data_IF_935602075660
#
_entry.id   IF_935602075660
#
_cell.length_a   1.000
_cell.length_b   1.000
_cell.length_c   1.000
_cell.angle_alpha   90.00
_cell.angle_beta   90.00
_cell.angle_gamma   90.00
#
_symmetry.space_group_name_H-M   'P 1'
#
loop_
_entity.id
_entity.type
_entity.pdbx_description
1 polymer ?
#
# COMPACT_ATOMS: atom_id res chain seq x y z
N UNK A 1 22.93 -32.34 19.10
CA UNK A 1 22.09 -31.94 17.72
C UNK A 1 22.09 -30.75 17.24
N UNK A 2 22.13 -31.21 15.72
CA UNK A 2 22.28 -30.30 14.72
C UNK A 2 21.37 -29.56 14.55
N UNK A 3 21.39 -28.16 14.53
CA UNK A 3 20.26 -27.18 14.29
C UNK A 3 19.53 -27.05 12.83
N UNK A 4 20.48 -27.56 11.97
CA UNK A 4 20.48 -27.40 10.63
C UNK A 4 19.25 -28.56 10.28
N UNK A 5 19.47 -29.93 11.08
CA UNK A 5 18.35 -31.22 10.87
C UNK A 5 17.37 -30.96 11.61
N UNK A 6 17.19 -30.23 12.42
CA UNK A 6 16.04 -30.05 13.03
C UNK A 6 15.11 -28.67 12.69
N UNK A 7 16.00 -27.70 11.83
CA UNK A 7 15.01 -26.81 11.32
C UNK A 7 14.44 -27.62 9.93
N UNK A 8 15.53 -28.31 9.24
CA UNK A 8 14.64 -28.68 7.78
C UNK A 8 13.53 -30.05 8.32
N UNK A 9 13.89 -30.17 9.86
CA UNK A 9 12.18 -31.58 9.81
C UNK A 9 11.12 -30.72 10.26
N UNK A 10 11.56 -29.25 10.66
CA UNK A 10 10.71 -28.72 11.25
C UNK A 10 9.95 -28.00 9.77
N UNK A 11 10.76 -28.14 8.97
CA UNK A 11 10.18 -27.16 7.58
C UNK A 11 10.42 -25.43 7.63
N UNK A 12 11.36 -25.08 8.39
CA UNK A 12 11.54 -23.93 9.11
C UNK A 12 12.83 -23.27 8.72
N UNK A 13 13.12 -21.79 8.48
CA UNK A 13 14.20 -21.29 8.64
C UNK A 13 15.16 -20.67 9.70
N UNK A 14 16.40 -21.26 9.83
CA UNK A 14 17.47 -20.34 10.82
C UNK A 14 17.86 -19.02 10.68
N UNK A 15 17.60 -18.53 11.77
CA UNK A 15 17.77 -16.57 12.14
C UNK A 15 19.21 -17.08 12.21
N UNK A 16 20.49 -16.09 11.36
CA UNK A 16 21.62 -15.59 12.12
C UNK A 16 21.82 -14.28 12.48
N UNK A 17 22.58 -14.58 13.48
CA UNK A 17 22.27 -13.00 14.62
C UNK A 17 23.90 -12.61 14.44
N UNK A 18 23.50 -11.44 14.04
CA UNK A 18 24.78 -10.86 14.59
C UNK A 18 24.75 -9.53 15.89
N UNK A 19 25.56 -9.28 16.85
CA UNK A 19 24.94 -8.70 18.01
C UNK A 19 24.06 -8.63 18.30
N UNK A 20 23.19 -9.66 18.17
CA UNK A 20 21.57 -9.90 18.57
C UNK A 20 20.87 -8.84 17.41
N UNK A 21 21.42 -8.54 16.11
CA UNK A 21 20.83 -8.12 14.85
C UNK A 21 20.49 -9.53 13.97
N UNK A 22 19.62 -9.34 13.53
CA UNK A 22 19.24 -10.57 12.22
C UNK A 22 19.84 -9.98 10.89
N UNK A 23 21.33 -11.33 10.79
CA UNK A 23 21.85 -10.68 9.46
C UNK A 23 22.39 -11.48 8.33
N UNK A 24 21.16 -12.42 8.64
CA UNK A 24 20.33 -13.18 7.76
C UNK A 24 19.65 -14.91 8.27
N UNK A 25 18.74 -15.29 7.00
CA UNK A 25 17.86 -16.39 7.20
C UNK A 25 18.75 -17.33 6.20
N UNK A 26 19.26 -18.89 6.72
CA UNK A 26 19.59 -19.75 5.97
C UNK A 26 17.91 -20.81 5.91
N UNK A 27 17.85 -20.69 4.38
CA UNK A 27 16.85 -22.00 4.12
C UNK A 27 17.31 -23.69 3.73
N UNK A 28 16.80 -24.57 3.60
CA UNK A 28 16.95 -25.58 2.74
C UNK A 28 16.96 -25.21 1.08
N UNK A 29 17.46 -25.76 0.42
CA UNK A 29 17.10 -25.40 -1.39
C UNK A 29 15.98 -25.55 -1.78
N UNK A 30 15.03 -26.60 -0.77
CA UNK A 30 13.61 -27.32 -1.42
C UNK A 30 12.68 -25.84 -1.24
N UNK A 31 13.17 -25.55 0.14
CA UNK A 31 12.20 -24.04 0.54
C UNK A 31 12.47 -23.22 0.02
N UNK A 32 13.70 -22.73 -0.49
CA UNK A 32 14.09 -21.74 -1.42
C UNK A 32 13.56 -21.60 -2.82
N UNK A 33 13.01 -23.33 -3.24
CA UNK A 33 12.31 -23.11 -4.48
C UNK A 33 11.30 -23.46 -4.70
N UNK A 34 10.47 -23.66 -3.47
CA UNK A 34 9.15 -23.82 -3.23
C UNK A 34 8.48 -22.09 -3.14
N UNK A 35 9.22 -21.84 -2.35
CA UNK A 35 8.69 -20.06 -2.41
C UNK A 35 8.65 -19.34 -3.74
N UNK A 36 9.99 -19.90 -4.47
CA UNK A 36 9.90 -18.84 -5.81
C UNK A 36 8.79 -19.59 -6.59
N UNK A 37 8.72 -20.80 -6.51
CA UNK A 37 7.17 -21.58 -7.20
C UNK A 37 5.66 -20.69 -7.15
N UNK A 38 5.61 -20.68 -6.00
CA UNK A 38 4.50 -19.93 -5.10
C UNK A 38 4.63 -18.77 -5.70
N UNK A 39 6.00 -17.85 -5.72
CA UNK A 39 6.08 -16.13 -6.16
C UNK A 39 5.58 -16.23 -7.89
N UNK A 40 5.79 -17.26 -8.56
CA UNK A 40 5.84 -17.59 -9.89
C UNK A 40 4.41 -17.60 -10.42
N UNK A 41 3.60 -18.36 -9.58
CA UNK A 41 2.35 -18.85 -9.30
C UNK A 41 1.41 -17.66 -9.28
N UNK A 42 2.16 -16.65 -7.65
CA UNK A 42 1.48 -15.60 -7.83
C UNK A 42 1.19 -14.86 -8.44
N UNK A 43 2.50 -14.83 -9.46
CA UNK A 43 2.70 -13.46 -10.74
C UNK A 43 1.86 -13.77 -11.90
N UNK A 44 1.78 -15.46 -11.63
CA UNK A 44 0.72 -15.81 -13.14
C UNK A 44 -0.93 -15.88 -12.71
N UNK A 45 -1.68 -15.52 -11.63
CA UNK A 45 -2.61 -15.62 -11.00
C UNK A 45 -3.17 -14.34 -11.39
N UNK A 46 -1.78 -13.30 -11.09
CA UNK A 46 -2.21 -12.06 -11.04
C UNK A 46 -2.60 -11.14 -12.72
N UNK A 47 -1.38 -12.06 -13.29
CA UNK A 47 -1.81 -11.88 -15.01
C UNK A 47 -2.76 -12.73 -15.88
N UNK A 48 -3.33 -13.73 -14.79
CA UNK A 48 -4.55 -14.03 -15.18
C UNK A 48 -5.76 -13.48 -15.55
N UNK A 49 -5.88 -12.79 -14.26
CA UNK A 49 -7.02 -11.56 -13.66
C UNK A 49 -6.54 -10.41 -14.40
N UNK A 50 -5.49 -10.32 -15.19
CA UNK A 50 -5.72 -9.13 -16.39
C UNK A 50 -5.61 -9.73 -17.92
N UNK A 51 -6.31 -11.03 -18.29
CA UNK A 51 -5.77 -11.58 -19.13
C UNK A 51 -7.82 -12.44 -19.79
N UNK A 52 -8.40 -12.34 -18.84
CA UNK A 52 -10.04 -12.11 -19.51
C UNK A 52 -10.44 -11.24 -20.44
N UNK A 53 -10.64 -11.88 -21.91
CA UNK A 53 -11.60 -11.31 -22.64
C UNK A 53 -12.44 -11.66 -23.13
N UNK A 54 -13.93 -10.40 -22.66
CA UNK A 54 -15.05 -10.98 -23.16
C UNK A 54 -15.30 -9.28 -24.13
N UNK A 55 -15.26 -9.63 -25.45
CA UNK A 55 -14.84 -9.22 -26.57
C UNK A 55 -16.26 -9.07 -26.68
N UNK A 56 -17.15 -7.62 -26.67
CA UNK A 56 -18.24 -6.99 -27.24
C UNK A 56 -17.86 -5.40 -27.40
N UNK A 57 -17.51 -5.46 -28.22
CA UNK A 57 -17.73 -3.93 -29.27
C UNK A 57 -17.67 -2.99 -28.96
N UNK A 58 -16.42 -2.31 -28.97
CA UNK A 58 -15.85 -1.08 -29.68
C UNK A 58 -16.96 -0.08 -29.27
N UNK A 59 -17.04 0.52 -27.86
CA UNK A 59 -16.97 1.99 -28.38
C UNK A 59 -16.39 2.52 -27.21
N UNK A 60 -15.49 3.71 -27.23
CA UNK A 60 -14.28 4.31 -27.01
C UNK A 60 -14.76 5.33 -25.74
N UNK A 61 -14.93 4.17 -24.90
CA UNK A 61 -14.41 4.36 -23.76
C UNK A 61 -13.35 3.66 -22.73
N UNK A 62 -12.18 4.75 -23.41
CA UNK A 62 -10.72 4.62 -22.46
C UNK A 62 -11.45 5.18 -21.00
N UNK A 63 -11.70 4.62 -20.21
CA UNK A 63 -11.43 5.26 -18.31
C UNK A 63 -11.38 3.73 -17.71
N UNK A 64 -10.44 3.82 -16.95
CA UNK A 64 -10.06 4.65 -15.53
C UNK A 64 -10.42 3.64 -14.42
N UNK A 65 -9.59 3.10 -14.27
CA UNK A 65 -9.59 2.19 -12.88
C UNK A 65 -8.70 3.08 -11.94
N UNK A 66 -8.62 4.10 -12.36
CA UNK A 66 -7.44 4.92 -11.28
C UNK A 66 -8.59 5.76 -10.20
N UNK A 67 -7.57 6.06 -9.07
CA UNK A 67 -9.02 6.68 -7.84
C UNK A 67 -10.04 7.10 -8.15
N UNK A 68 -11.23 6.86 -7.96
CA UNK A 68 -12.06 8.47 -7.83
C UNK A 68 -11.50 8.92 -6.98
N UNK A 69 -11.27 10.27 -7.66
CA UNK A 69 -10.21 11.54 -6.88
C UNK A 69 -11.47 12.50 -7.53
N UNK A 70 -12.39 12.92 -6.41
CA UNK A 70 -13.40 14.22 -6.44
C UNK A 70 -12.39 15.09 -6.04
N UNK A 71 -11.99 16.20 -7.04
CA UNK A 71 -11.00 17.42 -7.00
C UNK A 71 -12.05 18.45 -7.29
N UNK A 72 -12.38 19.40 -6.43
CA UNK A 72 -13.51 20.56 -6.62
C UNK A 72 -12.57 22.30 -6.65
N UNK A 73 -11.71 22.20 -7.10
CA UNK A 73 -10.54 22.87 -7.68
C UNK A 73 -9.74 23.02 -8.76
N UNK A 74 -9.75 23.67 -9.99
CA UNK A 74 -9.61 24.27 -10.70
C UNK A 74 -7.88 24.70 -11.10
N UNK A 75 -7.14 23.52 -11.50
CA UNK A 75 -5.47 23.60 -11.26
C UNK A 75 -4.94 22.59 -10.18
N UNK A 76 -6.07 21.58 -10.00
CA UNK A 76 -5.49 20.07 -9.36
C UNK A 76 -5.94 19.31 -10.08
N UNK A 77 -5.75 19.02 -11.36
CA UNK A 77 -6.60 17.90 -12.14
C UNK A 77 -4.66 17.20 -11.95
N UNK A 78 -3.59 17.72 -12.38
CA UNK A 78 -2.00 17.15 -12.53
C UNK A 78 -1.95 16.30 -11.11
N UNK A 79 -2.36 17.02 -10.16
CA UNK A 79 -2.32 16.13 -8.26
C UNK A 79 -3.22 14.97 -8.42
N UNK A 80 -4.84 15.31 -8.67
CA UNK A 80 -5.75 14.40 -8.68
C UNK A 80 -5.27 12.86 -9.29
N UNK A 81 -4.95 13.31 -10.67
CA UNK A 81 -4.21 12.19 -11.57
C UNK A 81 -2.92 11.23 -11.15
N UNK A 82 -1.58 12.38 -10.35
CA UNK A 82 -1.10 11.76 -9.92
C UNK A 82 -1.11 10.85 -8.73
N UNK A 83 -2.33 11.19 -7.35
CA UNK A 83 -2.70 10.68 -6.88
C UNK A 83 -3.32 9.23 -7.71
N UNK A 84 -3.99 9.57 -7.47
CA UNK A 84 -4.76 8.48 -8.93
C UNK A 84 -3.98 7.29 -9.58
N UNK A 85 -3.15 7.51 -10.09
CA UNK A 85 -1.76 6.67 -10.63
C UNK A 85 -0.96 5.54 -10.05
N UNK A 86 -0.62 7.14 -8.29
CA UNK A 86 0.08 6.28 -7.33
C UNK A 86 -0.69 5.35 -6.23
N UNK A 87 -2.35 5.94 -6.09
CA UNK A 87 -3.22 5.13 -5.10
C UNK A 87 -4.00 4.05 -5.79
N UNK A 88 -4.05 2.89 -5.64
CA UNK A 88 -4.89 1.65 -6.08
C UNK A 88 -6.26 1.86 -5.16
N UNK A 89 -7.13 1.91 -5.29
CA UNK A 89 -8.60 2.10 -4.98
C UNK A 89 -9.03 0.76 -4.55
N UNK A 90 -9.71 0.39 -3.53
CA UNK A 90 -9.76 -1.22 -3.18
C UNK A 90 -9.01 -2.49 -3.32
N UNK A 91 -7.53 -1.64 -3.08
CA UNK A 91 -6.24 -2.66 -2.69
C UNK A 91 -5.82 -2.40 -1.32
N UNK A 92 -5.05 -3.30 -0.84
CA UNK A 92 -4.58 -3.51 0.92
C UNK A 92 -2.93 -2.67 0.18
N UNK A 93 -2.95 -1.83 0.93
CA UNK A 93 -1.26 -0.96 1.80
C UNK A 93 -1.46 -1.10 2.39
N UNK A 94 0.34 -1.07 2.38
CA UNK A 94 0.32 -0.61 4.90
C UNK A 94 0.52 0.50 4.93
N UNK A 95 -0.09 1.37 5.95
CA UNK A 95 0.00 2.60 6.34
C UNK A 95 1.27 2.69 5.90
N UNK A 96 2.92 2.74 6.68
CA UNK A 96 3.96 3.01 6.11
C UNK A 96 4.05 3.21 4.22
N UNK A 97 3.35 2.42 3.47
CA UNK A 97 3.74 2.83 2.04
C UNK A 97 2.65 4.06 1.75
N UNK A 98 1.41 3.87 2.17
CA UNK A 98 1.22 5.23 2.17
C UNK A 98 1.36 6.61 1.98
N UNK A 99 1.80 6.79 3.45
CA UNK A 99 2.28 8.15 3.72
C UNK A 99 3.54 8.03 2.98
N UNK A 100 4.39 7.67 2.57
CA UNK A 100 5.45 7.41 1.91
C UNK A 100 5.13 7.98 0.40
N UNK A 101 3.91 7.13 -0.18
CA UNK A 101 3.84 7.94 -1.10
C UNK A 101 3.37 9.07 -0.85
N UNK A 102 2.37 9.62 -0.36
CA UNK A 102 1.53 10.94 0.16
C UNK A 102 2.74 11.95 0.25
N UNK A 103 3.61 12.21 0.98
CA UNK A 103 5.21 12.94 1.59
C UNK A 103 5.74 12.53 -0.16
N UNK A 104 6.13 11.65 -0.75
CA UNK A 104 6.59 11.98 -2.42
C UNK A 104 5.29 12.74 -3.18
N UNK A 105 3.81 12.73 -3.07
CA UNK A 105 3.43 13.71 -3.84
C UNK A 105 3.49 14.97 -3.12
N UNK A 106 4.14 15.40 -2.02
CA UNK A 106 4.40 16.41 -1.62
C UNK A 106 3.16 16.77 -0.39
N UNK A 107 2.73 16.04 0.23
CA UNK A 107 1.98 15.89 1.61
C UNK A 107 3.09 16.21 2.70
N UNK A 108 2.11 16.68 3.71
CA UNK A 108 2.65 16.55 5.62
C UNK A 108 2.60 15.19 5.83
N UNK A 109 4.25 14.53 5.87
CA UNK A 109 4.00 13.00 6.85
C UNK A 109 2.98 13.36 8.19
N UNK A 110 2.25 12.03 8.70
CA UNK A 110 1.42 11.62 9.52
C UNK A 110 2.37 10.76 10.40
N UNK A 111 3.43 10.66 10.05
CA UNK A 111 4.13 9.51 10.99
C UNK A 111 4.80 10.64 12.10
N UNK A 112 4.07 10.92 13.15
CA UNK A 112 4.56 11.81 14.20
C UNK A 112 5.28 11.53 14.78
N UNK A 113 6.18 11.55 15.49
CA UNK A 113 7.60 10.95 16.33
C UNK A 113 7.69 9.50 16.92
N UNK A 114 8.27 9.59 17.92
CA UNK A 114 9.00 8.07 17.99
C UNK A 114 7.43 6.56 18.26
N UNK A 115 6.76 6.61 17.64
CA UNK A 115 5.51 5.58 17.42
C UNK A 115 4.81 5.59 16.26
N UNK A 116 5.55 5.41 15.10
CA UNK A 116 5.73 5.47 13.51
C UNK A 116 4.12 5.25 12.98
N UNK A 117 3.14 4.80 12.36
CA UNK A 117 2.33 4.83 11.85
C UNK A 117 1.14 4.61 12.41
N UNK A 118 1.10 4.35 14.26
CA UNK A 118 -0.44 4.20 15.25
C UNK A 118 -1.04 5.15 15.11
N UNK A 119 -0.79 6.17 15.18
CA UNK A 119 -1.31 7.19 15.13
C UNK A 119 -2.36 7.75 13.77
N UNK A 120 -1.91 7.40 12.87
CA UNK A 120 -2.80 7.59 11.38
C UNK A 120 -3.54 6.16 11.65
N UNK A 121 -3.34 4.79 11.94
CA UNK A 121 -4.39 3.95 11.99
C UNK A 121 -5.26 3.98 13.23
N UNK A 122 -5.04 4.70 14.36
CA UNK A 122 -6.32 5.12 15.50
C UNK A 122 -6.81 5.84 14.63
N UNK A 123 -6.45 7.36 14.03
CA UNK A 123 -7.26 8.66 13.19
C UNK A 123 -8.10 7.54 12.27
N UNK A 124 -7.77 6.58 11.74
CA UNK A 124 -8.22 5.92 10.50
C UNK A 124 -10.00 4.95 11.48
N UNK A 125 -9.30 4.49 12.25
CA UNK A 125 -10.10 3.79 13.39
C UNK A 125 -11.13 4.42 13.48
N UNK A 126 -10.90 5.83 14.09
CA UNK A 126 -11.75 6.39 15.01
C UNK A 126 -12.79 7.52 14.10
N UNK A 127 -12.20 7.60 13.01
CA UNK A 127 -13.09 8.64 11.88
C UNK A 127 -13.25 7.93 10.76
N UNK A 128 -12.92 6.70 10.39
CA UNK A 128 -13.02 6.39 9.01
C UNK A 128 -12.23 6.91 7.73
N UNK A 129 -11.47 8.13 7.95
CA UNK A 129 -10.64 8.79 7.34
C UNK A 129 -9.22 9.39 8.10
N UNK A 130 -8.39 9.91 6.96
CA UNK A 130 -6.85 10.25 7.06
C UNK A 130 -7.14 11.53 6.21
N UNK A 131 -6.49 12.62 6.79
CA UNK A 131 -6.74 14.04 6.16
C UNK A 131 -5.14 14.27 6.13
N UNK A 132 -4.53 14.37 4.94
CA UNK A 132 -3.19 14.95 4.81
C UNK A 132 -3.06 16.23 3.95
N UNK A 133 -2.72 17.52 4.62
CA UNK A 133 -2.27 18.76 4.24
C UNK A 133 -1.09 18.69 2.65
N UNK A 134 -1.27 19.84 2.31
CA UNK A 134 0.08 19.55 1.19
C UNK A 134 0.82 20.82 1.53
N UNK A 135 1.97 20.07 1.91
CA UNK A 135 3.14 21.50 1.67
C UNK A 135 3.52 22.16 1.42
N UNK A 136 3.64 22.34 0.00
CA UNK A 136 3.49 23.74 -0.92
C UNK A 136 2.08 24.18 -0.92
N UNK A 137 1.75 25.60 -1.05
CA UNK A 137 1.14 26.64 -1.17
C UNK A 137 0.85 26.86 -2.53
N UNK A 138 0.30 26.01 -3.70
CA UNK A 138 0.21 26.77 -4.99
C UNK A 138 -0.99 28.35 -4.48
N UNK A 139 -0.53 29.07 -5.10
CA UNK A 139 -1.12 30.39 -4.70
C UNK A 139 -1.90 30.95 -3.40
N UNK A 140 -1.21 30.32 -2.53
CA UNK A 140 -1.73 30.93 -0.90
C UNK A 140 -2.49 29.52 -0.10
N UNK A 141 -3.18 28.86 -1.10
CA UNK A 141 -4.02 28.38 -0.75
C UNK A 141 -3.99 26.78 -0.09
N UNK A 142 -4.77 26.27 1.10
CA UNK A 142 -4.52 25.04 1.19
C UNK A 142 -5.54 23.84 1.03
N UNK A 143 -4.64 22.98 0.58
CA UNK A 143 -5.03 21.83 -0.37
C UNK A 143 -5.22 20.40 0.53
N UNK A 144 -6.16 20.15 1.23
CA UNK A 144 -6.45 18.70 1.83
C UNK A 144 -6.82 17.42 1.01
N UNK A 145 -5.96 15.99 1.14
CA UNK A 145 -6.47 15.13 0.30
C UNK A 145 -6.69 14.14 1.53
N UNK A 146 -7.79 14.13 1.38
CA UNK A 146 -9.03 13.40 2.50
C UNK A 146 -9.09 11.86 1.48
N UNK A 147 -8.52 10.83 3.02
CA UNK A 147 -8.60 9.34 2.35
C UNK A 147 -9.82 8.56 3.43
N UNK A 148 -10.33 7.90 2.49
CA UNK A 148 -11.33 7.23 3.51
C UNK A 148 -10.82 5.96 2.62
N UNK A 149 -10.85 5.21 4.07
CA UNK A 149 -10.56 3.67 4.23
C UNK A 149 -10.95 2.79 5.48
N UNK A 150 -10.34 1.82 4.98
CA UNK A 150 -10.68 1.10 6.33
C UNK A 150 -9.30 0.22 7.03
N UNK A 151 -9.33 -0.57 8.03
CA UNK A 151 -8.22 -1.05 8.21
C UNK A 151 -8.68 -2.85 8.04
N UNK A 152 -7.68 -3.58 7.03
CA UNK A 152 -7.99 -5.12 6.79
C UNK A 152 -7.76 -5.94 8.17
N UNK A 153 -8.77 -6.33 8.61
CA UNK A 153 -9.05 -6.76 9.94
C UNK A 153 -8.70 -8.07 9.79
N UNK A 154 -8.77 -8.58 8.37
CA UNK A 154 -8.46 -10.43 8.18
C UNK A 154 -7.14 -10.41 7.86
N UNK A 155 -6.36 -9.12 8.17
CA UNK A 155 -4.67 -9.56 7.57
C UNK A 155 -4.23 -9.83 9.19
N UNK A 156 -3.00 -10.80 9.19
CA UNK A 156 -1.76 -11.16 10.10
C UNK A 156 -1.44 -9.17 10.95
N UNK A 157 -1.01 -8.62 9.74
CA UNK A 157 -0.61 -7.40 10.31
C UNK A 157 -1.19 -6.35 9.90
N UNK A 158 -1.51 -6.05 11.41
CA UNK A 158 -2.24 -4.66 11.77
C UNK A 158 -2.48 -3.32 11.16
N UNK A 159 -0.93 -3.04 10.15
CA UNK A 159 -0.66 -2.05 9.74
C UNK A 159 -1.24 -1.92 7.90
N UNK A 160 -1.97 -3.00 7.64
CA UNK A 160 -2.77 -2.78 6.50
C UNK A 160 -3.97 -2.22 6.33
N UNK A 161 -4.30 -0.97 5.17
CA UNK A 161 -5.43 -0.49 5.03
C UNK A 161 -5.42 -0.87 3.36
N UNK A 162 -7.27 -0.72 3.73
CA UNK A 162 -8.01 -0.72 2.48
C UNK A 162 -8.06 0.80 1.75
N UNK A 163 -7.87 1.49 0.81
CA UNK A 163 -8.16 2.44 0.23
C UNK A 163 -9.65 2.89 -0.45
N UNK A 164 -10.67 3.03 -0.11
CA UNK A 164 -12.04 2.92 -0.46
C UNK A 164 -11.98 4.27 -1.46
N UNK A 165 -11.55 5.53 -0.78
CA UNK A 165 -12.15 6.97 -1.98
C UNK A 165 -11.20 7.60 -1.49
N UNK A 166 -10.91 8.92 -2.60
CA UNK A 166 -9.96 10.03 -1.79
C UNK A 166 -10.52 11.06 -2.53
N UNK A 167 -10.53 12.01 -1.53
CA UNK A 167 -11.23 13.78 -2.02
C UNK A 167 -10.05 14.35 -1.78
N UNK A 168 -10.07 15.50 -3.01
CA UNK A 168 -9.21 16.78 -2.76
C UNK A 168 -10.07 17.96 -2.94
N UNK A 169 -9.70 18.23 -1.78
CA UNK A 169 -10.19 20.00 -1.60
C UNK A 169 -9.62 20.80 -1.29
N UNK A 170 -10.09 22.33 -1.95
CA UNK A 170 -9.24 23.59 -1.23
C UNK A 170 -10.00 23.91 0.30
N UNK A 171 -9.49 24.63 1.20
CA UNK A 171 -9.69 25.32 2.64
C UNK A 171 -9.61 26.69 2.31
#
# INVERSE_FOLDING_TARGET
>A
MDVFAQARDAGTGVYIFNREKVAGVMLTQEQYETLLQELDVLRQTVKEELKEPKEKEIHEESVNKTASVVSNAEGMEELAQTLQHSLITGVTITAKNLDERMVALGFITKKTGFGGVVDMLSELMKTGKINYQLRRKPQNRTIIAEIIGEQNSQSQLMDKIIIKKIFLHEL
#
